data_IF_931676841844
#
_entry.id   IF_931676841844
#
_cell.length_a   1.000
_cell.length_b   1.000
_cell.length_c   1.000
_cell.angle_alpha   90.00
_cell.angle_beta   90.00
_cell.angle_gamma   90.00
#
_symmetry.space_group_name_H-M   'P 1'
#
loop_
_entity.id
_entity.type
_entity.pdbx_description
1 polymer ?
#
# COMPACT_ATOMS: atom_id res chain seq x y z
N UNK A 1 -14.24 -9.73 17.54
CA UNK A 1 -13.04 -10.57 17.49
C UNK A 1 -12.71 -10.43 16.09
N UNK A 2 -14.13 -10.84 15.07
CA UNK A 2 -14.45 -10.88 13.77
C UNK A 2 -13.91 -9.62 13.00
N UNK A 3 -14.44 -8.36 13.92
CA UNK A 3 -14.12 -6.95 12.87
C UNK A 3 -12.88 -6.80 13.12
N UNK A 4 -12.00 -7.19 14.05
CA UNK A 4 -10.58 -6.77 14.32
C UNK A 4 -9.55 -7.71 13.08
N UNK A 5 -9.67 -8.90 13.23
CA UNK A 5 -9.30 -9.83 12.05
C UNK A 5 -9.35 -9.36 10.83
N UNK A 6 -10.67 -8.86 10.30
CA UNK A 6 -11.21 -8.09 9.28
C UNK A 6 -10.38 -7.14 8.43
N UNK A 7 -10.05 -6.23 9.52
CA UNK A 7 -9.50 -4.79 9.55
C UNK A 7 -7.92 -5.39 9.57
N UNK A 8 -7.26 -6.48 10.31
CA UNK A 8 -6.13 -6.72 10.25
C UNK A 8 -5.59 -7.38 8.74
N UNK A 9 -6.49 -8.46 8.17
CA UNK A 9 -6.02 -8.92 7.05
C UNK A 9 -6.21 -8.00 5.98
N UNK A 10 -7.42 -7.34 6.09
CA UNK A 10 -7.76 -6.11 4.84
C UNK A 10 -6.25 -4.90 5.06
N UNK A 11 -5.69 -4.81 5.97
CA UNK A 11 -4.39 -4.03 6.29
C UNK A 11 -3.18 -4.69 5.13
N UNK A 12 -3.21 -5.94 5.52
CA UNK A 12 -2.25 -6.79 5.32
C UNK A 12 -2.81 -6.93 3.38
N UNK A 13 -3.65 -7.33 2.93
CA UNK A 13 -3.73 -7.53 1.55
C UNK A 13 -3.20 -6.25 0.79
N UNK A 14 -3.45 -4.52 1.60
CA UNK A 14 -2.98 -3.33 1.40
C UNK A 14 -1.65 -3.15 1.24
N UNK A 15 -0.96 -3.57 1.93
CA UNK A 15 0.15 -3.21 2.14
C UNK A 15 0.60 -4.81 1.46
N UNK A 16 0.54 -5.73 1.31
CA UNK A 16 1.13 -6.34 -0.47
C UNK A 16 0.83 -5.96 -1.28
N UNK A 17 -0.65 -5.08 -1.51
CA UNK A 17 -0.34 -5.06 -2.81
C UNK A 17 0.32 -3.78 -2.84
N UNK A 18 0.55 -2.52 -2.42
CA UNK A 18 1.57 -1.61 -2.18
C UNK A 18 2.76 -1.89 -2.30
N UNK A 19 3.59 -2.76 -1.79
CA UNK A 19 4.79 -3.80 -1.79
C UNK A 19 4.88 -4.37 -3.11
N UNK A 20 3.87 -5.02 -3.64
CA UNK A 20 4.26 -5.98 -5.04
C UNK A 20 4.19 -4.50 -6.24
N UNK A 21 3.32 -3.17 -5.90
CA UNK A 21 3.21 -2.21 -7.26
C UNK A 21 4.70 -1.53 -6.46
N UNK A 22 5.32 -1.08 -5.54
CA UNK A 22 5.94 -0.63 -5.57
C UNK A 22 7.30 -0.79 -6.70
N UNK A 23 7.12 -2.41 -6.98
CA UNK A 23 8.62 -2.76 -7.61
C UNK A 23 7.87 -2.80 -9.16
N UNK A 24 7.07 -2.22 -9.11
CA UNK A 24 6.32 -2.32 -10.50
C UNK A 24 5.08 -0.73 -11.06
N UNK A 25 5.88 0.39 -10.41
CA UNK A 25 5.15 1.39 -10.93
C UNK A 25 4.04 1.40 -12.60
N UNK A 26 4.43 0.82 -13.54
CA UNK A 26 4.29 0.89 -14.68
C UNK A 26 2.88 0.40 -14.57
N UNK A 27 2.67 -1.06 -13.78
CA UNK A 27 1.71 -2.03 -13.68
C UNK A 27 0.41 -0.72 -12.82
N UNK A 28 1.08 -0.51 -11.77
CA UNK A 28 0.07 0.76 -10.64
C UNK A 28 -0.63 1.08 -11.47
N UNK A 29 0.00 2.71 -12.70
CA UNK A 29 -0.43 3.46 -13.08
C UNK A 29 -1.40 2.85 -14.04
N UNK A 30 -1.00 1.70 -14.71
CA UNK A 30 -2.04 1.07 -16.18
C UNK A 30 -3.63 0.54 -15.23
N UNK A 31 -3.24 0.32 -14.08
CA UNK A 31 -4.60 -0.65 -13.38
C UNK A 31 -5.19 0.78 -12.36
N UNK A 32 -4.30 2.16 -12.18
CA UNK A 32 -5.09 2.66 -11.41
C UNK A 32 -5.67 4.37 -11.63
N UNK A 33 -4.93 4.41 -12.94
CA UNK A 33 -4.73 5.93 -13.49
C UNK A 33 -5.94 5.81 -14.66
N UNK A 34 -6.60 6.50 -14.81
CA UNK A 34 -7.65 6.78 -16.23
C UNK A 34 -6.71 6.63 -17.68
N UNK A 35 -6.92 6.46 -18.72
CA UNK A 35 -6.18 6.30 -20.06
C UNK A 35 -5.86 7.68 -20.49
N UNK A 36 -6.17 8.78 -19.74
CA UNK A 36 -6.10 10.10 -20.50
C UNK A 36 -5.70 10.47 -19.56
N UNK A 37 -5.03 10.28 -18.32
CA UNK A 37 -3.89 10.88 -17.45
C UNK A 37 -2.81 10.17 -17.61
N UNK A 38 -2.87 9.13 -17.90
CA UNK A 38 -1.98 8.03 -17.74
C UNK A 38 -0.41 8.82 -18.33
N UNK A 39 -0.37 9.42 -19.06
CA UNK A 39 1.22 10.00 -20.04
C UNK A 39 1.58 11.02 -18.72
N UNK A 40 0.49 11.92 -18.35
CA UNK A 40 1.00 13.09 -17.40
C UNK A 40 1.72 12.10 -16.14
N UNK A 41 0.91 11.78 -15.53
CA UNK A 41 1.01 10.76 -14.16
C UNK A 41 2.30 10.03 -14.41
N UNK A 42 2.59 9.39 -15.62
CA UNK A 42 3.51 8.74 -15.26
C UNK A 42 5.06 9.00 -15.67
N UNK A 43 4.97 10.48 -16.36
CA UNK A 43 5.95 10.84 -16.39
C UNK A 43 6.29 11.72 -15.11
N UNK A 44 5.64 11.85 -13.73
CA UNK A 44 5.53 12.88 -12.56
C UNK A 44 6.23 11.52 -11.82
N UNK A 45 5.41 10.11 -11.90
CA UNK A 45 5.94 9.07 -11.41
C UNK A 45 7.28 8.37 -11.25
N UNK A 46 7.77 8.47 -13.05
CA UNK A 46 8.90 7.76 -13.19
C UNK A 46 10.08 9.12 -12.48
N UNK A 47 9.49 9.85 -11.70
CA UNK A 47 10.92 10.93 -11.15
C UNK A 47 10.90 10.09 -9.80
N UNK A 48 11.98 9.31 -9.45
CA UNK A 48 12.82 8.39 -8.45
C UNK A 48 12.11 8.81 -6.99
N UNK A 49 11.03 9.56 -6.59
CA UNK A 49 10.83 9.73 -5.70
C UNK A 49 9.53 8.57 -5.26
N UNK A 50 8.81 8.49 -6.30
CA UNK A 50 7.32 7.53 -5.72
C UNK A 50 7.86 6.03 -5.37
N UNK A 51 8.99 5.53 -6.53
CA UNK A 51 9.40 3.90 -5.43
C UNK A 51 9.54 3.96 -3.96
N UNK A 52 10.11 5.26 -3.65
CA UNK A 52 10.30 5.61 -2.13
C UNK A 52 9.47 5.45 -1.80
N UNK A 53 8.66 6.41 -2.17
CA UNK A 53 7.61 7.05 -1.50
C UNK A 53 6.41 5.70 -1.67
N UNK A 54 6.05 4.98 -2.10
CA UNK A 54 5.29 3.66 -1.66
C UNK A 54 5.86 2.95 -1.19
N UNK A 55 7.11 2.28 -1.24
CA UNK A 55 8.38 1.59 -0.41
C UNK A 55 8.13 1.75 1.04
N UNK A 56 7.77 3.13 1.47
CA UNK A 56 7.61 3.56 3.36
C UNK A 56 6.66 3.61 3.37
N UNK A 57 5.36 4.08 2.32
CA UNK A 57 3.42 3.93 2.76
C UNK A 57 3.39 2.51 2.95
N UNK A 58 4.20 1.47 2.32
CA UNK A 58 3.85 0.19 2.79
C UNK A 58 4.66 -0.64 4.06
N UNK A 59 6.18 0.52 4.42
CA UNK A 59 6.35 0.10 5.87
C UNK A 59 5.58 0.53 6.77
N UNK A 60 5.00 1.82 6.47
CA UNK A 60 4.02 2.62 7.56
C UNK A 60 2.78 1.55 7.65
N UNK A 61 2.21 0.77 6.46
CA UNK A 61 1.21 0.41 6.58
C UNK A 61 1.37 -1.07 7.45
N UNK A 62 2.29 -1.71 7.21
CA UNK A 62 3.03 -3.03 8.19
C UNK A 62 3.50 -2.77 9.35
N UNK A 63 3.83 -1.42 9.70
CA UNK A 63 4.01 -1.31 11.08
C UNK A 63 2.57 -1.45 11.58
N UNK A 64 2.04 -0.28 11.22
CA UNK A 64 0.47 -0.20 11.78
C UNK A 64 -0.39 -1.65 11.93
N UNK A 65 -0.31 -2.09 10.79
CA UNK A 65 -0.85 -3.58 11.07
C UNK A 65 -0.50 -4.39 12.52
N UNK A 66 0.61 -4.58 12.23
CA UNK A 66 1.57 -5.21 13.88
C UNK A 66 0.89 -4.29 15.34
N UNK A 67 1.20 -2.82 14.85
CA UNK A 67 0.90 -2.48 16.41
C UNK A 67 -0.98 -2.91 16.70
N UNK A 68 -1.74 -2.61 15.96
CA UNK A 68 -3.54 -2.75 15.88
C UNK A 68 -3.18 -4.23 16.56
N UNK A 69 -2.50 -5.03 15.54
CA UNK A 69 -2.48 -6.38 15.78
C UNK A 69 -2.21 -7.09 17.60
N UNK A 70 -0.89 -6.43 18.29
CA UNK A 70 -0.59 -5.97 19.57
C UNK A 70 -1.42 -5.63 20.45
N UNK A 71 -2.10 -4.34 20.09
CA UNK A 71 -3.07 -3.96 21.37
C UNK A 71 -4.18 -4.73 21.30
N UNK A 72 -4.71 -5.13 20.05
CA UNK A 72 -5.85 -6.39 19.81
C UNK A 72 -6.10 -6.96 20.87
N UNK A 73 -4.51 -8.09 20.86
CA UNK A 73 -3.88 -9.32 21.75
C UNK A 73 -3.51 -8.72 23.25
N UNK A 74 -3.26 -7.46 23.52
CA UNK A 74 -3.30 -6.65 24.55
C UNK A 74 -4.65 -6.49 25.63
N UNK A 75 -5.64 -6.11 24.44
CA UNK A 75 -6.86 -5.78 24.93
C UNK A 75 -8.32 -6.98 25.31
N UNK A 76 -7.60 -7.97 24.52
CA UNK A 76 -8.70 -9.04 24.73
C UNK A 76 -8.30 -10.41 25.51
#
# INVERSE_FOLDING_TARGET
>A
MDEAILTLVGFWCVAASTGYFSSRPRQFVRLFVPAEETRTVYRNLLKSDFERGMRWMAVIQAIFSVAVAVFVALVS
#
